data_IF_576312772176
#
_entry.id   IF_576312772176
#
_cell.length_a   1.000
_cell.length_b   1.000
_cell.length_c   1.000
_cell.angle_alpha   90.00
_cell.angle_beta   90.00
_cell.angle_gamma   90.00
#
_symmetry.space_group_name_H-M   'P 1'
#
loop_
_entity.id
_entity.type
_entity.pdbx_description
1 polymer ?
#
# COMPACT_ATOMS: atom_id res chain seq x y z
N UNK A 1 -1.78 16.77 -12.40
CA UNK A 1 -0.60 16.35 -12.89
C UNK A 1 -0.77 14.57 -13.47
N UNK A 2 -0.39 14.97 -14.51
CA UNK A 2 -0.41 13.33 -15.03
C UNK A 2 0.15 12.07 -14.61
N UNK A 3 -0.06 11.18 -14.59
CA UNK A 3 0.87 9.67 -14.35
C UNK A 3 2.23 9.90 -14.69
N UNK A 4 2.22 10.10 -15.55
CA UNK A 4 3.84 10.89 -15.86
C UNK A 4 4.74 11.45 -15.47
N UNK A 5 3.93 13.06 -15.49
CA UNK A 5 4.56 14.02 -14.69
C UNK A 5 4.75 13.62 -12.98
N UNK A 6 3.69 12.71 -12.39
CA UNK A 6 4.30 12.46 -10.79
C UNK A 6 5.43 11.44 -11.27
N UNK A 7 5.05 10.76 -11.78
CA UNK A 7 6.45 9.50 -12.31
C UNK A 7 8.06 9.99 -12.42
N UNK A 8 7.63 11.20 -13.18
CA UNK A 8 8.68 11.67 -13.73
C UNK A 8 9.56 12.79 -12.07
N UNK A 9 8.51 13.43 -11.49
CA UNK A 9 8.99 14.12 -10.09
C UNK A 9 8.92 13.37 -9.23
N UNK A 10 8.57 12.25 -9.13
CA UNK A 10 9.37 11.29 -8.26
C UNK A 10 10.46 10.32 -8.36
N UNK A 11 11.10 10.08 -9.54
CA UNK A 11 12.26 9.32 -10.52
C UNK A 11 13.15 10.46 -9.80
N UNK A 12 13.10 11.53 -9.80
CA UNK A 12 13.85 12.65 -10.12
C UNK A 12 14.34 13.02 -8.12
N UNK A 13 12.98 13.34 -7.86
CA UNK A 13 13.22 13.67 -5.64
C UNK A 13 13.94 12.43 -5.48
N UNK A 14 13.84 11.54 -5.42
CA UNK A 14 13.99 10.09 -5.12
C UNK A 14 15.55 9.21 -5.80
N UNK A 15 16.12 10.55 -6.82
CA UNK A 15 17.65 10.20 -7.14
C UNK A 15 17.38 8.65 -8.27
N UNK A 16 16.34 8.10 -8.95
CA UNK A 16 16.34 6.73 -9.69
C UNK A 16 16.40 6.94 -10.93
N UNK A 17 17.80 5.68 -11.40
CA UNK A 17 17.77 5.63 -13.02
C UNK A 17 16.53 4.66 -13.18
N UNK A 18 15.50 4.92 -14.07
CA UNK A 18 14.89 4.14 -14.35
C UNK A 18 15.52 3.38 -16.03
N UNK A 19 15.07 1.78 -15.81
CA UNK A 19 15.90 1.07 -17.18
C UNK A 19 14.48 0.55 -17.65
N UNK A 20 13.55 0.24 -16.95
CA UNK A 20 12.50 -0.55 -17.55
C UNK A 20 11.19 0.11 -16.87
N UNK A 21 10.01 0.15 -18.11
CA UNK A 21 8.91 0.85 -16.94
C UNK A 21 7.44 -0.23 -17.43
N UNK A 22 7.19 -0.52 -16.52
CA UNK A 22 5.79 -1.71 -16.59
C UNK A 22 4.72 -0.77 -16.23
N UNK A 23 3.70 -0.99 -17.31
CA UNK A 23 1.94 -0.18 -16.55
C UNK A 23 1.33 -1.22 -16.13
N UNK A 24 0.31 -1.39 -15.39
CA UNK A 24 -0.47 -2.25 -14.58
C UNK A 24 -1.87 -1.28 -14.41
N UNK A 25 -2.79 -1.89 -14.38
CA UNK A 25 -4.59 -0.89 -14.64
C UNK A 25 -4.09 -0.04 -13.64
N UNK A 26 -3.73 -0.09 -12.41
CA UNK A 26 -3.67 0.69 -11.35
C UNK A 26 -2.49 1.77 -11.10
N UNK A 27 -1.03 0.96 -11.60
CA UNK A 27 0.05 1.48 -11.32
C UNK A 27 0.80 1.43 -12.61
N UNK A 28 2.20 2.65 -12.73
CA UNK A 28 2.89 2.19 -13.28
C UNK A 28 4.47 2.56 -12.28
N UNK A 29 5.18 1.73 -12.84
CA UNK A 29 6.31 0.57 -12.08
C UNK A 29 7.67 1.20 -12.83
N UNK A 30 8.75 1.68 -12.23
CA UNK A 30 9.71 1.82 -12.66
C UNK A 30 11.16 1.36 -12.11
N UNK A 31 11.60 0.03 -12.97
CA UNK A 31 12.51 -0.83 -12.45
C UNK A 31 14.01 0.10 -12.92
N UNK A 32 14.30 -0.19 -11.69
CA UNK A 32 15.98 0.83 -11.85
C UNK A 32 16.61 1.09 -10.45
N UNK A 33 17.81 1.96 -11.24
CA UNK A 33 18.52 1.74 -9.85
C UNK A 33 18.63 3.04 -8.84
N UNK A 34 18.71 3.63 -7.61
CA UNK A 34 18.92 4.23 -6.42
C UNK A 34 19.92 4.26 -5.43
N UNK A 35 20.68 5.31 -5.55
CA UNK A 35 22.08 5.49 -4.57
C UNK A 35 22.96 3.69 -4.16
N UNK A 36 23.18 3.27 -6.44
CA UNK A 36 23.86 1.62 -6.32
C UNK A 36 22.90 0.60 -6.22
N UNK A 37 21.88 0.94 -5.54
CA UNK A 37 20.88 -0.27 -5.26
C UNK A 37 19.61 -0.82 -6.55
N UNK A 38 19.45 -2.25 -6.42
CA UNK A 38 18.08 -2.00 -7.21
C UNK A 38 16.62 -1.71 -6.95
N UNK A 39 16.10 -1.00 -6.87
CA UNK A 39 14.81 -0.13 -6.39
C UNK A 39 13.41 -0.73 -8.27
N UNK A 40 11.98 -0.74 -7.32
CA UNK A 40 11.36 -0.48 -8.02
C UNK A 40 10.53 0.83 -7.63
N UNK A 41 10.48 1.85 -8.39
CA UNK A 41 9.73 3.36 -8.20
C UNK A 41 7.89 2.37 -8.67
N UNK A 42 6.89 2.76 -7.79
CA UNK A 42 5.60 2.58 -7.93
C UNK A 42 4.68 4.08 -7.96
N UNK A 43 4.38 3.85 -8.78
CA UNK A 43 3.16 5.45 -9.47
C UNK A 43 1.53 4.94 -9.39
N UNK A 44 0.80 5.62 -8.51
CA UNK A 44 -0.40 5.40 -8.30
C UNK A 44 -1.11 6.10 -9.54
N UNK A 45 -1.77 5.22 -10.48
CA UNK A 45 -2.53 6.32 -11.63
C UNK A 45 -3.38 7.39 -11.95
N UNK A 46 -4.68 6.32 -10.57
CA UNK A 46 -5.61 7.29 -10.41
C UNK A 46 -5.63 8.25 -8.82
N UNK A 47 -5.31 9.44 -8.68
CA UNK A 47 -5.92 9.91 -6.96
C UNK A 47 -6.95 9.35 -6.37
N UNK A 48 -6.15 9.37 -5.40
CA UNK A 48 -7.53 8.84 -4.44
C UNK A 48 -8.14 7.60 -4.34
N UNK A 49 -7.51 6.67 -5.38
CA UNK A 49 -8.25 5.40 -5.01
C UNK A 49 -7.57 4.47 -4.31
N UNK A 50 -8.14 3.46 -3.85
CA UNK A 50 -7.92 2.85 -2.57
C UNK A 50 -6.15 2.25 -2.49
N UNK A 51 -5.52 2.04 -3.70
CA UNK A 51 -4.18 1.90 -3.83
C UNK A 51 -3.17 2.91 -3.27
N UNK A 52 -3.64 4.59 -2.97
CA UNK A 52 -3.30 5.54 -3.10
C UNK A 52 -2.50 5.62 -1.60
N UNK A 53 -2.61 4.99 -0.61
CA UNK A 53 -2.11 5.15 0.61
C UNK A 53 -1.13 3.85 0.64
N UNK A 54 -0.50 3.33 -0.54
CA UNK A 54 -0.12 1.99 -0.49
C UNK A 54 1.27 2.47 0.20
N UNK A 55 2.03 3.05 0.36
CA UNK A 55 2.98 3.18 0.97
C UNK A 55 3.08 3.45 2.57
N UNK A 56 2.09 3.75 3.05
CA UNK A 56 1.70 4.10 4.72
C UNK A 56 1.10 2.36 5.34
N UNK A 57 0.59 2.02 4.58
CA UNK A 57 0.05 0.68 4.37
C UNK A 57 1.72 -0.65 4.05
N UNK A 58 2.64 -0.38 3.28
CA UNK A 58 3.70 -1.29 3.49
C UNK A 58 4.38 -0.72 4.87
N UNK A 59 4.70 0.63 5.42
CA UNK A 59 5.27 1.15 6.25
C UNK A 59 4.16 0.59 7.36
N UNK A 60 3.13 0.35 7.98
CA UNK A 60 2.71 -0.11 8.72
C UNK A 60 2.95 -1.99 9.44
N UNK A 61 3.42 -2.55 8.15
CA UNK A 61 3.57 -3.44 8.02
C UNK A 61 5.22 -4.04 8.61
N UNK A 62 5.82 -3.15 8.77
CA UNK A 62 7.39 -2.74 9.26
C UNK A 62 8.42 -3.37 8.45
N UNK A 63 8.21 -3.89 7.22
CA UNK A 63 9.18 -4.85 6.97
C UNK A 63 8.31 -7.01 7.46
N UNK A 64 7.77 -6.65 8.31
CA UNK A 64 7.31 -8.10 8.84
C UNK A 64 6.25 -8.75 7.75
N UNK A 65 6.63 -9.66 6.94
CA UNK A 65 5.64 -10.41 5.84
C UNK A 65 5.95 -9.50 4.53
N UNK A 66 5.87 -8.36 4.22
CA UNK A 66 6.15 -7.22 3.31
C UNK A 66 7.25 -6.70 3.29
N UNK A 67 7.50 -6.07 1.79
CA UNK A 67 8.85 -5.30 1.67
C UNK A 67 8.40 -4.19 2.39
N UNK A 68 9.30 -3.60 3.46
CA UNK A 68 9.89 -2.23 3.72
C UNK A 68 9.94 -1.05 2.53
N UNK A 69 9.13 -0.13 2.53
CA UNK A 69 9.50 0.79 1.24
C UNK A 69 10.60 1.88 1.61
N UNK A 70 11.68 1.86 0.97
CA UNK A 70 12.95 2.90 1.36
C UNK A 70 12.46 4.29 1.35
N UNK A 71 11.35 4.83 0.67
CA UNK A 71 10.44 6.13 0.95
C UNK A 71 8.99 5.99 0.33
N UNK A 72 8.02 6.60 0.65
CA UNK A 72 7.37 6.90 0.58
C UNK A 72 6.59 8.22 0.45
N UNK A 73 5.38 8.23 -0.44
CA UNK A 73 4.46 9.49 -0.55
C UNK A 73 2.95 9.38 -0.79
N UNK A 74 1.90 10.50 -0.76
CA UNK A 74 1.07 10.08 -1.21
C UNK A 74 0.61 9.55 -2.49
N UNK A 75 0.21 8.56 -3.10
CA UNK A 75 0.44 7.81 -4.31
C UNK A 75 1.67 7.32 -4.83
N UNK A 76 2.51 7.13 -4.00
CA UNK A 76 3.79 6.41 -4.85
C UNK A 76 4.98 6.30 -3.77
N UNK A 77 5.46 4.80 -3.98
CA UNK A 77 6.37 4.33 -3.42
C UNK A 77 7.58 3.63 -4.53
N UNK A 78 9.06 3.76 -3.27
CA UNK A 78 10.06 3.64 -3.50
C UNK A 78 10.94 2.14 -2.73
N UNK A 79 10.34 1.27 -3.59
CA UNK A 79 10.72 0.08 -3.06
C UNK A 79 12.13 -0.90 -3.51
N UNK A 80 12.77 -1.52 -2.60
CA UNK A 80 14.32 -2.77 -2.67
C UNK A 80 13.15 -3.81 -4.04
N UNK A 81 14.18 -3.88 -4.99
CA UNK A 81 14.31 -4.93 -6.24
C UNK A 81 14.83 -6.01 -5.40
N UNK A 82 13.95 -6.87 -5.34
CA UNK A 82 14.57 -8.18 -4.72
C UNK A 82 14.93 -8.94 -6.09
N UNK A 83 16.91 -9.37 -6.22
CA UNK A 83 17.56 -9.94 -7.01
C UNK A 83 18.22 -10.57 -6.37
N UNK A 84 18.34 -11.91 -6.49
CA UNK A 84 17.17 -12.85 -7.42
C UNK A 84 16.19 -12.62 -6.21
N UNK A 85 14.96 -12.71 -7.14
CA UNK A 85 13.67 -13.19 -6.65
C UNK A 85 13.08 -14.13 -7.15
N UNK A 86 12.25 -15.13 -6.40
CA UNK A 86 11.82 -16.23 -7.21
C UNK A 86 10.31 -16.08 -7.39
N UNK A 87 9.74 -16.23 -8.48
CA UNK A 87 8.01 -16.51 -8.54
C UNK A 87 7.36 -17.57 -7.80
N UNK A 88 6.54 -17.56 -6.66
CA UNK A 88 5.93 -18.40 -6.41
C UNK A 88 4.82 -19.14 -7.23
N UNK A 89 5.02 -18.85 -8.77
CA UNK A 89 4.15 -19.13 -9.92
C UNK A 89 5.06 -20.40 -10.42
N UNK A 90 6.13 -20.07 -9.99
CA UNK A 90 6.94 -21.32 -11.15
C UNK A 90 6.84 -23.15 -9.65
N UNK A 91 6.48 -22.51 -8.81
CA UNK A 91 5.91 -23.99 -7.85
C UNK A 91 4.77 -24.38 -8.25
N UNK A 92 3.98 -23.52 -8.55
CA UNK A 92 2.30 -23.95 -9.12
C UNK A 92 2.84 -24.57 -10.03
N UNK A 93 3.20 -24.33 -10.86
CA UNK A 93 3.83 -24.92 -12.67
C UNK A 93 4.45 -26.34 -12.57
N UNK A 94 5.09 -26.52 -11.73
CA UNK A 94 5.98 -27.58 -11.21
C UNK A 94 4.85 -28.47 -10.38
N UNK A 95 3.87 -28.27 -10.25
CA UNK A 95 2.83 -28.79 -9.62
C UNK A 95 3.08 -29.09 -7.68
N UNK A 96 3.90 -27.79 -7.63
CA UNK A 96 4.17 -28.10 -6.30
C UNK A 96 3.23 -27.09 -5.27
N UNK A 97 2.13 -26.99 -5.27
CA UNK A 97 0.91 -25.98 -5.16
C UNK A 97 0.50 -25.98 -3.35
N UNK A 98 1.60 -27.22 -2.89
CA UNK A 98 1.17 -27.43 -1.42
C UNK A 98 2.70 -26.70 -0.77
N UNK A 99 3.59 -26.52 -1.23
CA UNK A 99 4.95 -25.45 -0.75
C UNK A 99 4.89 -24.96 -0.97
N UNK A 100 3.96 -23.87 -2.26
CA UNK A 100 3.84 -22.82 -2.52
C UNK A 100 2.33 -21.87 -1.47
N UNK A 101 1.73 -22.65 -1.18
CA UNK A 101 0.57 -22.09 -0.36
C UNK A 101 1.25 -22.45 1.10
N UNK A 102 2.18 -23.36 1.75
CA UNK A 102 3.02 -23.10 2.78
C UNK A 102 4.11 -22.06 3.05
N UNK A 103 4.54 -21.43 1.65
CA UNK A 103 5.52 -19.95 1.82
C UNK A 103 4.67 -19.05 2.17
N UNK A 104 2.80 -19.14 1.49
CA UNK A 104 2.02 -17.97 1.65
C UNK A 104 1.98 -17.72 3.16
N UNK A 105 1.42 -18.88 3.83
CA UNK A 105 0.69 -19.15 4.91
C UNK A 105 1.94 -18.27 5.83
N UNK A 106 3.25 -19.09 5.58
CA UNK A 106 4.43 -18.84 6.69
C UNK A 106 4.52 -16.83 6.41
N UNK A 107 4.40 -16.54 5.37
CA UNK A 107 4.63 -14.82 5.24
C UNK A 107 3.20 -14.76 5.86
N UNK A 108 1.87 -14.47 5.41
CA UNK A 108 1.11 -14.19 6.47
C UNK A 108 1.11 -14.77 8.14
N UNK A 109 1.93 -15.54 8.25
CA UNK A 109 1.88 -15.74 10.22
C UNK A 109 3.06 -14.35 10.77
N UNK A 110 4.08 -14.43 9.65
CA UNK A 110 5.10 -13.22 9.95
C UNK A 110 4.48 -11.93 9.65
N UNK A 111 3.28 -11.34 9.31
CA UNK A 111 2.51 -10.05 9.33
C UNK A 111 1.80 -9.96 10.65
N UNK A 112 2.28 -8.67 11.45
CA UNK A 112 1.89 -8.11 12.16
C UNK A 112 0.79 -8.25 12.59
N UNK A 113 0.01 -8.53 13.30
CA UNK A 113 -1.53 -8.93 13.40
C UNK A 113 -1.76 -7.12 14.00
N UNK A 114 -2.12 -5.78 13.09
CA UNK A 114 -1.83 -4.58 13.42
C UNK A 114 -3.03 -4.87 14.30
N UNK A 115 -2.50 -3.88 15.53
CA UNK A 115 -3.67 -3.27 16.92
C UNK A 115 -4.14 -1.62 15.58
N UNK A 116 -3.39 -1.20 15.18
CA UNK A 116 -4.07 -0.01 14.31
C UNK A 116 -4.53 -0.21 12.97
N UNK A 117 -5.66 -0.07 12.63
CA UNK A 117 -5.84 -0.10 11.19
C UNK A 117 -5.65 1.38 10.66
N UNK A 118 -4.61 1.39 9.27
CA UNK A 118 -4.21 2.45 8.23
C UNK A 118 -4.92 3.26 8.08
N UNK A 119 -4.98 4.73 7.99
CA UNK A 119 -5.97 5.44 7.71
C UNK A 119 -6.95 5.54 6.19
N UNK A 120 -8.18 5.25 6.21
CA UNK A 120 -8.78 4.72 5.07
C UNK A 120 -8.71 3.37 4.64
N UNK A 121 -8.33 2.58 5.49
CA UNK A 121 -8.72 1.12 5.43
C UNK A 121 -10.16 1.04 6.51
N UNK A 122 -11.27 0.91 5.78
CA UNK A 122 -12.50 0.53 6.31
C UNK A 122 -12.62 -0.45 6.51
N UNK A 123 -13.52 -1.29 7.26
CA UNK A 123 -14.40 -2.50 7.56
C UNK A 123 -14.62 -2.80 5.73
N UNK A 124 -14.40 -4.31 5.84
CA UNK A 124 -14.90 -4.71 4.92
C UNK A 124 -16.44 -4.57 4.51
N UNK A 125 -16.83 -4.63 5.52
CA UNK A 125 -18.59 -4.13 5.25
C UNK A 125 -18.71 -3.11 4.58
N UNK A 126 -18.16 -2.22 4.13
CA UNK A 126 -18.29 -1.29 3.04
C UNK A 126 -18.63 -1.78 1.64
N UNK A 127 -18.11 -2.67 1.59
CA UNK A 127 -18.23 -3.65 0.34
C UNK A 127 -19.71 -4.39 -0.17
N UNK A 128 -20.51 -4.08 1.16
CA UNK A 128 -21.80 -4.90 1.13
C UNK A 128 -22.61 -3.98 0.02
N UNK A 129 -22.79 -2.70 -0.36
CA UNK A 129 -23.39 -2.34 -1.68
C UNK A 129 -23.46 -2.93 -2.81
N UNK A 130 -22.27 -3.49 -2.77
CA UNK A 130 -22.05 -4.13 -4.74
C UNK A 130 -22.51 -5.14 -4.89
N UNK A 131 -23.26 -6.08 -3.69
CA UNK A 131 -24.38 -6.82 -4.04
C UNK A 131 -25.07 -6.22 -4.98
N UNK A 132 -26.02 -5.26 -4.73
CA UNK A 132 -26.99 -4.62 -5.05
C UNK A 132 -26.52 -4.01 -6.50
N UNK A 133 -25.68 -3.55 -6.61
CA UNK A 133 -24.77 -3.26 -7.99
C UNK A 133 -24.68 -4.14 -8.78
N UNK A 134 -24.04 -5.70 -8.06
CA UNK A 134 -23.79 -6.93 -9.20
C UNK A 134 -25.09 -7.21 -9.76
N UNK A 135 -26.14 -7.33 -8.52
CA UNK A 135 -27.65 -7.66 -9.13
C UNK A 135 -28.06 -6.69 -10.57
N UNK A 136 -28.29 -5.26 -10.57
CA UNK A 136 -29.01 -4.25 -11.28
C UNK A 136 -27.38 -4.47 -12.46
N UNK A 137 -26.35 -4.85 -12.56
CA UNK A 137 -25.37 -4.44 -13.87
C UNK A 137 -25.29 -5.79 -14.43
N UNK A 138 -25.18 -6.90 -13.97
CA UNK A 138 -24.70 -7.91 -14.51
C UNK A 138 -26.15 -9.17 -15.17
N UNK A 139 -25.87 -9.11 -16.60
CA UNK A 139 -26.77 -9.33 -17.28
C UNK A 139 -26.56 -11.32 -17.11
N UNK A 140 -27.16 -11.55 -15.72
CA UNK A 140 -27.22 -13.10 -15.79
C UNK A 140 -26.27 -14.01 -15.65
N UNK A 141 -25.32 -13.71 -15.70
CA UNK A 141 -23.67 -14.37 -15.73
C UNK A 141 -23.80 -15.28 -14.30
N UNK A 142 -23.88 -14.41 -13.36
CA UNK A 142 -24.20 -15.67 -12.13
C UNK A 142 -25.89 -15.54 -11.55
N UNK A 143 -26.21 -16.41 -11.77
CA UNK A 143 -28.03 -16.90 -10.70
C UNK A 143 -28.34 -15.98 -9.41
N UNK A 144 -28.99 -15.34 -10.00
CA UNK A 144 -29.32 -14.19 -8.43
C UNK A 144 -29.49 -14.92 -6.88
N UNK A 145 -29.78 -16.16 -7.16
CA UNK A 145 -30.07 -17.08 -5.88
C UNK A 145 -28.06 -17.19 -5.37
N UNK A 146 -27.07 -17.26 -6.26
CA UNK A 146 -25.90 -17.57 -5.45
C UNK A 146 -25.52 -16.37 -5.16
N UNK A 147 -25.96 -14.98 -5.82
CA UNK A 147 -25.52 -13.91 -5.15
C UNK A 147 -26.17 -13.43 -4.14
N UNK A 148 -27.49 -14.18 -3.63
CA UNK A 148 -28.42 -13.89 -2.37
C UNK A 148 -27.57 -14.47 -1.34
N UNK A 149 -26.92 -15.93 -1.33
CA UNK A 149 -26.21 -16.60 -0.48
C UNK A 149 -25.14 -16.22 -0.23
N UNK A 150 -24.66 -15.45 -1.71
CA UNK A 150 -23.39 -15.15 -1.19
C UNK A 150 -23.15 -13.47 -0.39
N UNK A 151 -24.37 -12.83 -0.31
CA UNK A 151 -24.29 -11.77 0.63
C UNK A 151 -24.90 -11.73 1.99
N UNK A 152 -25.35 -13.04 2.29
CA UNK A 152 -26.10 -13.49 3.52
C UNK A 152 -24.50 -14.16 3.95
N UNK A 153 -23.79 -14.88 3.49
CA UNK A 153 -22.77 -15.30 4.36
C UNK A 153 -21.71 -14.28 4.14
N UNK A 154 -21.74 -13.31 3.63
CA UNK A 154 -20.64 -12.04 3.68
C UNK A 154 -21.12 -11.18 4.59
N UNK A 155 -22.44 -10.98 5.04
CA UNK A 155 -23.16 -10.68 6.51
C UNK A 155 -22.31 -11.30 7.35
N UNK A 156 -22.45 -12.82 7.34
CA UNK A 156 -22.17 -13.31 8.74
C UNK A 156 -20.74 -13.10 9.02
N UNK A 157 -20.08 -13.30 7.59
CA UNK A 157 -18.40 -12.87 8.12
C UNK A 157 -18.37 -11.28 8.53
N UNK A 158 -18.97 -10.79 8.12
CA UNK A 158 -18.63 -9.19 8.30
C UNK A 158 -18.88 -9.11 10.00
N UNK A 159 -19.70 -9.92 10.70
CA UNK A 159 -20.26 -10.03 12.06
C UNK A 159 -18.87 -10.51 12.99
N UNK A 160 -18.21 -11.48 12.32
CA UNK A 160 -16.79 -11.79 12.88
C UNK A 160 -15.79 -11.10 12.94
N UNK A 161 -15.61 -9.70 12.05
CA UNK A 161 -14.87 -8.90 12.04
C UNK A 161 -14.53 -8.52 13.45
N UNK A 162 -13.24 -8.48 13.77
CA UNK A 162 -12.81 -7.94 15.63
C UNK A 162 -12.53 -6.44 15.18
N UNK A 163 -13.20 -5.38 15.78
CA UNK A 163 -13.03 -4.21 15.59
C UNK A 163 -11.58 -4.12 15.94
N UNK A 164 -10.74 -3.03 15.30
CA UNK A 164 -9.67 -2.77 15.36
C UNK A 164 -9.25 -2.01 16.92
N UNK A 165 -8.40 -2.49 18.05
CA UNK A 165 -8.57 -1.78 18.89
C UNK A 165 -8.13 -0.29 18.99
N UNK A 166 -9.13 0.67 19.07
CA UNK A 166 -9.23 2.16 18.90
C UNK A 166 -8.10 2.81 19.84
N UNK A 167 -6.75 2.52 19.24
CA UNK A 167 -5.69 3.81 19.84
C UNK A 167 -5.97 5.60 19.99
N UNK A 168 -6.30 6.13 20.32
CA UNK A 168 -6.66 7.59 20.91
C UNK A 168 -5.83 8.15 19.76
N UNK A 169 -6.56 8.90 18.96
CA UNK A 169 -5.90 9.57 18.23
C UNK A 169 -5.38 11.38 17.96
N UNK A 170 -5.05 11.38 19.47
CA UNK A 170 -4.92 12.77 20.16
C UNK A 170 -2.94 12.86 19.75
N UNK A 171 -2.29 11.77 19.60
CA UNK A 171 -0.50 11.92 19.48
C UNK A 171 0.17 12.14 18.25
N UNK A 172 -1.00 12.11 17.58
CA UNK A 172 -0.23 12.69 15.74
C UNK A 172 -0.89 14.36 15.57
N UNK A 173 -0.37 15.46 16.36
CA UNK A 173 -0.18 16.23 15.96
C UNK A 173 1.18 16.77 15.25
N UNK A 174 0.90 16.83 13.98
CA UNK A 174 1.52 17.86 13.30
C UNK A 174 2.22 18.84 13.71
N UNK A 175 3.55 18.59 14.19
CA UNK A 175 4.41 19.89 15.07
C UNK A 175 5.60 20.05 14.56
N UNK A 176 6.07 20.08 13.39
CA UNK A 176 7.26 20.52 12.99
C UNK A 176 7.21 21.53 11.87
N UNK A 177 6.97 22.84 11.62
CA UNK A 177 7.47 23.69 10.58
C UNK A 177 8.46 24.47 11.42
N UNK A 178 9.73 23.88 11.15
CA UNK A 178 11.07 25.13 11.73
C UNK A 178 10.78 26.22 10.96
N UNK A 179 11.44 27.06 12.43
CA UNK A 179 11.87 28.73 11.86
C UNK A 179 13.46 28.60 11.90
N UNK A 180 14.27 28.83 11.18
CA UNK A 180 15.48 28.90 11.20
C UNK A 180 15.62 30.30 10.75
N UNK A 181 16.36 30.96 11.73
CA UNK A 181 17.27 32.38 11.52
C UNK A 181 16.95 33.42 10.66
N UNK A 182 17.02 34.72 11.39
CA UNK A 182 17.57 36.00 11.21
C UNK A 182 18.08 36.47 12.07
N UNK A 183 19.36 37.06 12.35
CA UNK A 183 20.19 38.11 13.15
C UNK A 183 19.37 38.91 14.62
N UNK A 184 20.18 38.31 15.65
CA UNK A 184 19.92 39.12 16.87
C UNK A 184 21.19 39.75 16.73
N UNK A 185 21.48 41.07 17.30
CA UNK A 185 22.42 41.81 16.95
C UNK A 185 23.43 42.09 18.41
N UNK A 186 24.38 42.17 18.43
CA UNK A 186 25.10 43.28 19.44
C UNK A 186 24.71 43.94 20.43
N UNK A 187 25.31 43.64 21.58
CA UNK A 187 25.01 44.50 22.98
C UNK A 187 25.42 44.30 23.77
N UNK A 188 26.92 45.02 24.00
CA UNK A 188 27.86 45.33 25.05
C UNK A 188 27.64 45.32 26.71
N UNK A 189 28.47 44.30 27.26
CA UNK A 189 29.32 45.22 28.66
C UNK A 189 28.29 45.89 29.08
N UNK A 190 27.79 46.16 30.73
CA UNK A 190 28.10 45.89 31.52
C UNK A 190 28.51 47.06 32.24
N UNK A 191 28.63 47.21 33.81
CA UNK A 191 28.95 46.27 35.47
C UNK A 191 27.41 45.90 35.92
#
# INVERSE_FOLDING_TARGET
>A
MTVDERFAAYAHKWGVTVDDIRTTETSQLGFGTGRNQPVVLKVIRRENSEEWCCGEVLEAFGGAGLILPIAHAPGAALLPRLVPGHDLVSLCVEGRDDEATDLIASLIQRMPKSAVAPVGIGSVDRLRPDFAQFRNACDGFIPVGYVDRAEAMFIELCATEREPSTVDSRQFSCGNTGRCGHAGRCGSAGP
#
